data_IF_327160026119
#
_entry.id   IF_327160026119
#
_cell.length_a   1.000
_cell.length_b   1.000
_cell.length_c   1.000
_cell.angle_alpha   90.00
_cell.angle_beta   90.00
_cell.angle_gamma   90.00
#
_symmetry.space_group_name_H-M   'P 1'
#
loop_
_entity.id
_entity.type
_entity.pdbx_description
1 polymer ?
#
# COMPACT_ATOMS: atom_id res chain seq x y z
N UNK A 1 20.78 -5.92 -12.78
CA UNK A 1 20.40 -4.34 -12.45
C UNK A 1 19.07 -4.37 -11.45
N UNK A 2 19.34 -3.27 -10.64
CA UNK A 2 18.43 -2.95 -10.04
C UNK A 2 17.74 -1.78 -9.72
N UNK A 3 16.14 -2.59 -9.20
CA UNK A 3 15.21 -1.90 -8.98
C UNK A 3 14.53 -1.76 -7.67
N UNK A 4 13.56 -0.37 -8.00
CA UNK A 4 12.51 -0.06 -7.23
C UNK A 4 11.39 -0.71 -7.12
N UNK A 5 10.83 -1.42 -6.78
CA UNK A 5 9.51 -1.78 -6.27
C UNK A 5 8.66 -0.83 -5.91
N UNK A 6 7.48 -0.13 -5.61
CA UNK A 6 7.03 0.48 -4.63
C UNK A 6 5.34 -0.40 -4.54
N UNK A 7 4.91 -0.52 -3.65
CA UNK A 7 3.68 -1.36 -3.64
C UNK A 7 2.99 -1.03 -2.53
N UNK A 8 1.44 -0.44 -2.88
CA UNK A 8 0.81 0.69 -2.02
C UNK A 8 -0.37 0.00 -1.86
N UNK A 9 -0.40 -0.59 -0.40
CA UNK A 9 -1.48 -1.85 -0.10
C UNK A 9 -2.85 -0.66 0.58
N UNK A 10 -3.87 -1.37 -0.20
CA UNK A 10 -5.04 -0.43 0.20
C UNK A 10 -6.08 -1.41 0.56
N UNK A 11 -7.14 -0.79 1.72
CA UNK A 11 -8.28 -1.72 2.19
C UNK A 11 -9.40 -1.36 0.92
N UNK A 12 -10.04 -2.66 0.48
CA UNK A 12 -11.04 -2.93 -0.42
C UNK A 12 -12.25 -1.88 0.49
N UNK A 13 -12.75 -1.39 -0.68
CA UNK A 13 -14.76 -0.61 -0.39
C UNK A 13 -15.46 -1.44 1.00
N UNK A 14 -15.61 -1.00 2.07
CA UNK A 14 -16.34 -1.51 2.68
C UNK A 14 -15.44 -2.74 4.04
N UNK A 15 -14.22 -2.42 3.66
CA UNK A 15 -13.85 -2.94 4.74
C UNK A 15 -12.96 -2.12 5.60
N UNK A 16 -13.18 -2.21 7.28
CA UNK A 16 -13.31 -1.45 8.28
C UNK A 16 -12.07 -1.14 8.22
N UNK A 17 -11.53 0.21 8.57
CA UNK A 17 -10.64 0.84 8.99
C UNK A 17 -9.91 1.61 9.94
N UNK A 18 -9.83 0.49 11.04
CA UNK A 18 -9.76 1.36 12.64
C UNK A 18 -8.93 2.18 12.65
N UNK A 19 -7.57 2.12 11.93
CA UNK A 19 -6.30 3.21 12.49
C UNK A 19 -6.68 4.58 11.76
N UNK A 20 -7.51 4.64 10.34
CA UNK A 20 -7.98 5.83 9.94
C UNK A 20 -9.25 6.70 10.76
N UNK A 21 -9.99 5.46 11.04
CA UNK A 21 -10.67 5.97 12.21
C UNK A 21 -10.65 6.82 13.08
N UNK A 22 -9.48 6.11 13.71
CA UNK A 22 -9.44 7.01 14.80
C UNK A 22 -8.21 7.94 14.91
N UNK A 23 -7.39 8.36 13.68
CA UNK A 23 -6.54 9.22 13.34
C UNK A 23 -8.02 10.49 12.72
N UNK A 24 -8.99 10.32 11.85
CA UNK A 24 -10.22 11.42 11.94
C UNK A 24 -11.00 11.61 13.12
N UNK A 25 -10.85 10.87 14.18
CA UNK A 25 -11.48 11.46 15.98
C UNK A 25 -10.02 12.51 16.35
N UNK A 26 -9.50 12.09 15.87
CA UNK A 26 -7.74 12.52 16.67
C UNK A 26 -8.06 13.96 16.25
N UNK A 27 -8.39 14.28 14.97
CA UNK A 27 -7.99 15.43 14.01
C UNK A 27 -9.22 16.20 14.71
N UNK A 28 -10.74 15.49 14.59
CA UNK A 28 -11.71 16.50 14.85
C UNK A 28 -11.34 17.20 16.52
N UNK A 29 -11.06 15.86 17.18
CA UNK A 29 -10.77 16.35 18.79
C UNK A 29 -9.65 17.74 18.72
N UNK A 30 -8.91 17.82 17.60
CA UNK A 30 -7.55 18.98 18.22
C UNK A 30 -7.81 20.11 17.18
N UNK A 31 -9.21 20.53 17.13
CA UNK A 31 -9.72 21.53 15.98
C UNK A 31 -10.34 21.31 14.11
N UNK A 32 -9.66 19.78 14.01
CA UNK A 32 -9.29 20.00 12.47
C UNK A 32 -10.60 19.53 11.79
N UNK A 33 -12.19 20.12 12.27
CA UNK A 33 -13.32 19.63 11.77
C UNK A 33 -13.44 19.94 10.51
N UNK A 34 -12.77 20.08 9.66
CA UNK A 34 -12.86 20.15 7.57
C UNK A 34 -12.50 18.75 7.26
N UNK A 35 -11.56 18.08 8.33
CA UNK A 35 -11.80 16.99 7.90
C UNK A 35 -12.50 15.49 7.52
N UNK A 36 -13.26 15.27 6.60
CA UNK A 36 -14.21 14.38 6.51
C UNK A 36 -13.99 12.66 6.35
N UNK A 37 -12.79 12.47 6.35
CA UNK A 37 -12.54 11.31 5.84
C UNK A 37 -10.73 10.64 6.07
N UNK A 38 -10.62 9.65 6.96
CA UNK A 38 -9.01 9.29 6.85
C UNK A 38 -8.54 7.98 6.46
N UNK A 39 -8.31 7.55 5.85
CA UNK A 39 -7.58 6.18 5.06
C UNK A 39 -6.37 6.34 5.53
N UNK A 40 -5.72 4.89 5.71
CA UNK A 40 -4.65 4.57 5.96
C UNK A 40 -4.38 3.33 4.97
N UNK A 41 -2.66 3.88 4.73
CA UNK A 41 -2.36 2.98 3.54
C UNK A 41 -0.97 1.80 4.00
N UNK A 42 -0.46 0.95 3.47
CA UNK A 42 0.41 0.70 4.21
C UNK A 42 1.89 0.52 2.55
N UNK A 43 2.67 0.78 2.77
CA UNK A 43 3.30 1.11 1.22
C UNK A 43 5.15 0.64 1.67
N UNK A 44 5.37 -0.43 0.89
CA UNK A 44 6.46 -0.95 0.67
C UNK A 44 7.44 -0.43 -0.50
N UNK A 45 9.15 -0.08 -0.14
CA UNK A 45 9.88 0.02 -1.39
C UNK A 45 10.42 -0.87 -0.75
N UNK A 46 10.35 -1.84 -1.90
CA UNK A 46 11.40 -3.01 -1.95
C UNK A 46 12.81 -3.11 -3.12
N UNK A 47 13.68 -3.12 -2.60
CA UNK A 47 15.52 -3.29 -3.88
C UNK A 47 15.41 -4.85 -4.25
N UNK A 48 15.35 -4.60 -5.30
CA UNK A 48 15.16 -6.10 -6.10
C UNK A 48 16.27 -6.14 -7.43
N UNK A 49 17.02 -7.24 -7.45
CA UNK A 49 18.04 -6.95 -8.46
C UNK A 49 17.62 -8.33 -9.27
N UNK A 50 17.11 -8.06 -10.82
CA UNK A 50 16.15 -8.57 -11.51
C UNK A 50 17.29 -8.21 -13.15
N UNK A 51 16.46 -8.73 -13.82
CA UNK A 51 17.12 -8.71 -15.40
C UNK A 51 16.31 -7.36 -15.95
N UNK A 52 14.75 -7.46 -16.03
CA UNK A 52 13.86 -6.76 -16.74
C UNK A 52 12.85 -5.86 -15.71
N UNK A 53 12.67 -4.88 -16.02
CA UNK A 53 11.17 -4.78 -14.99
C UNK A 53 9.68 -5.47 -15.15
N UNK A 54 9.63 -5.87 -16.02
CA UNK A 54 8.52 -7.16 -16.49
C UNK A 54 8.63 -8.43 -15.48
N UNK A 55 9.84 -8.91 -15.91
CA UNK A 55 10.44 -9.86 -14.59
C UNK A 55 9.87 -9.84 -13.26
N UNK A 56 10.73 -8.33 -12.67
CA UNK A 56 10.75 -7.76 -11.35
C UNK A 56 8.96 -7.39 -10.83
N UNK A 57 8.17 -6.70 -11.62
CA UNK A 57 7.00 -6.60 -11.70
C UNK A 57 6.56 -8.24 -11.27
N UNK A 58 6.29 -9.57 -12.14
CA UNK A 58 5.60 -10.50 -11.97
C UNK A 58 6.15 -11.16 -10.33
N UNK A 59 7.54 -11.23 -9.75
CA UNK A 59 7.86 -11.26 -8.72
C UNK A 59 7.41 -10.52 -7.74
N UNK A 60 7.13 -9.22 -7.79
CA UNK A 60 6.60 -8.38 -6.57
C UNK A 60 4.87 -8.90 -6.60
N UNK A 61 4.53 -9.11 -7.77
CA UNK A 61 2.85 -9.42 -8.00
C UNK A 61 2.56 -10.80 -6.90
N UNK A 62 3.92 -11.94 -7.30
CA UNK A 62 3.96 -13.10 -6.03
C UNK A 62 4.23 -12.90 -4.94
N UNK A 63 4.87 -11.60 -4.46
CA UNK A 63 5.10 -11.11 -2.81
C UNK A 63 3.93 -10.99 -2.26
N UNK A 64 3.38 -9.72 -3.51
CA UNK A 64 2.13 -9.40 -2.71
C UNK A 64 1.00 -10.64 -2.60
N UNK A 65 1.03 -11.39 -3.18
CA UNK A 65 0.06 -12.75 -3.04
C UNK A 65 -0.30 -13.41 -2.23
N UNK A 66 1.44 -13.51 -1.26
CA UNK A 66 1.77 -14.45 -0.80
C UNK A 66 1.55 -14.11 0.66
N UNK A 67 2.18 -12.84 0.79
CA UNK A 67 2.73 -12.10 2.02
C UNK A 67 2.66 -10.68 2.28
N UNK A 68 2.16 -9.55 1.35
CA UNK A 68 2.33 -8.08 1.26
C UNK A 68 1.11 -7.80 1.86
N UNK A 69 -0.19 -8.38 0.90
CA UNK A 69 -1.56 -8.37 0.86
C UNK A 69 -2.40 -9.28 1.61
N UNK A 70 -3.46 -9.16 1.96
CA UNK A 70 -4.30 -10.11 2.06
C UNK A 70 -5.46 -10.08 0.94
N UNK A 71 -5.04 -10.91 0.08
CA UNK A 71 -6.33 -10.49 -1.13
C UNK A 71 -7.43 -10.63 -1.12
N UNK A 72 -8.06 -11.00 0.11
CA UNK A 72 -9.57 -10.71 0.44
C UNK A 72 -9.70 -9.39 0.85
N UNK A 73 -9.07 -8.77 1.49
CA UNK A 73 -9.34 -7.54 2.20
C UNK A 73 -8.63 -6.39 1.32
N UNK A 74 -7.31 -6.40 0.66
CA UNK A 74 -6.65 -5.35 0.35
C UNK A 74 -6.77 -5.50 -1.31
N UNK A 75 -6.28 -4.45 -2.19
CA UNK A 75 -6.20 -3.93 -3.42
C UNK A 75 -4.75 -3.53 -3.07
N UNK A 76 -3.69 -3.80 -4.45
CA UNK A 76 -2.72 -3.00 -4.19
C UNK A 76 -1.94 -2.15 -5.14
N UNK A 77 -1.21 -1.51 -5.89
CA UNK A 77 -0.56 -1.00 -7.09
C UNK A 77 0.70 -1.09 -6.73
N UNK A 78 1.30 -1.51 -8.10
CA UNK A 78 3.21 -1.68 -7.74
C UNK A 78 3.82 -0.99 -8.69
N UNK A 79 4.93 0.09 -8.48
CA UNK A 79 4.80 1.08 -9.40
C UNK A 79 6.94 0.43 -9.26
N UNK A 80 7.21 -0.05 -10.66
CA UNK A 80 8.78 -0.46 -10.78
C UNK A 80 9.51 0.79 -11.35
N UNK A 81 11.05 0.68 -10.90
CA UNK A 81 11.22 1.57 -11.60
C UNK A 81 13.03 1.33 -11.87
N UNK A 82 13.70 1.40 -12.48
CA UNK A 82 15.57 1.34 -12.64
C UNK A 82 15.82 2.35 -11.52
N UNK A 83 17.36 1.74 -10.87
CA UNK A 83 17.89 2.86 -10.24
C UNK A 83 19.07 2.53 -10.51
#
# INVERSE_FOLDING_TARGET
MMFEAQVIVKLKKGISDPEGANTLKTLHLLGFENVKDAKTFHTFDLFIEGKNSENVKKDVEKMCQRLLTNPVIHTYNIKVSEV
#
